data_IF_054983596054
#
_entry.id   IF_054983596054
#
_cell.length_a   1.000
_cell.length_b   1.000
_cell.length_c   1.000
_cell.angle_alpha   90.00
_cell.angle_beta   90.00
_cell.angle_gamma   90.00
#
_symmetry.space_group_name_H-M   'P 1'
#
loop_
_entity.id
_entity.type
_entity.pdbx_description
1 polymer ?
#
# COMPACT_ATOMS: atom_id res chain seq x y z
N UNK A 1 13.98 18.36 -11.39
CA UNK A 1 12.72 17.17 -11.09
C UNK A 1 12.71 16.50 -11.64
N UNK A 2 12.41 15.43 -11.28
CA UNK A 2 13.15 14.21 -11.92
C UNK A 2 11.64 13.03 -11.98
N UNK A 3 11.07 13.06 -12.59
CA UNK A 3 10.00 12.23 -13.29
C UNK A 3 9.96 11.19 -13.18
N UNK A 4 9.86 10.50 -11.94
CA UNK A 4 10.08 9.02 -11.54
C UNK A 4 8.79 8.32 -12.60
N UNK A 5 9.58 7.50 -13.66
CA UNK A 5 9.38 6.74 -15.03
C UNK A 5 9.44 5.07 -14.25
N UNK A 6 8.85 4.78 -13.10
CA UNK A 6 8.74 3.47 -13.29
C UNK A 6 8.15 2.34 -14.01
N UNK A 7 9.49 1.90 -14.47
CA UNK A 7 9.52 0.92 -15.55
C UNK A 7 8.58 -0.47 -15.27
N UNK A 8 7.27 -0.39 -16.03
CA UNK A 8 6.43 -1.01 -16.22
C UNK A 8 6.70 -2.24 -16.81
N UNK A 9 7.03 -3.17 -16.10
CA UNK A 9 7.26 -4.71 -16.45
C UNK A 9 6.51 -5.23 -15.73
N UNK A 10 5.34 -5.93 -16.30
CA UNK A 10 4.11 -6.65 -15.35
C UNK A 10 3.51 -6.31 -14.31
N UNK A 11 2.83 -4.44 -14.65
CA UNK A 11 1.30 -4.49 -13.75
C UNK A 11 2.03 -4.19 -11.80
N UNK A 12 3.05 -4.34 -12.19
CA UNK A 12 3.40 -4.31 -10.49
C UNK A 12 4.52 -3.39 -10.45
N UNK A 13 4.29 -2.32 -10.15
CA UNK A 13 5.34 -1.35 -10.08
C UNK A 13 5.97 -1.46 -8.47
N UNK A 14 7.72 -2.09 -9.07
CA UNK A 14 8.28 -2.45 -7.89
C UNK A 14 8.31 -2.11 -6.30
N UNK A 15 7.97 -0.23 -6.51
CA UNK A 15 8.00 0.81 -5.45
C UNK A 15 6.56 0.01 -4.96
N UNK A 16 5.39 -0.13 -5.49
CA UNK A 16 4.13 -0.33 -4.66
C UNK A 16 4.75 -1.75 -3.64
N UNK A 17 5.11 -2.99 -3.81
CA UNK A 17 5.30 -3.83 -3.22
C UNK A 17 6.40 -3.62 -2.13
N UNK A 18 7.60 -2.55 -2.24
CA UNK A 18 8.46 -2.41 -1.41
C UNK A 18 7.83 -1.23 -0.52
N UNK A 19 6.65 -0.83 -0.62
CA UNK A 19 5.88 -0.17 0.46
C UNK A 19 4.97 -0.77 0.81
N UNK A 20 4.41 -2.17 0.25
CA UNK A 20 3.45 -3.13 1.42
C UNK A 20 4.50 -3.80 2.07
N UNK A 21 5.63 -4.03 1.78
CA UNK A 21 6.55 -5.15 2.63
C UNK A 21 6.99 -3.89 3.41
N UNK A 22 7.29 -2.98 3.59
CA UNK A 22 7.53 -1.99 4.39
C UNK A 22 6.48 -1.90 5.36
N UNK A 23 5.52 -1.50 5.16
CA UNK A 23 4.09 -1.41 5.83
C UNK A 23 3.57 -2.57 7.05
N UNK A 24 3.77 -3.44 6.08
CA UNK A 24 3.55 -5.11 6.46
C UNK A 24 4.20 -5.45 7.62
N UNK A 25 5.83 -5.19 7.47
CA UNK A 25 6.74 -5.30 8.60
C UNK A 25 7.07 -6.94 9.31
N UNK A 26 5.96 -7.47 9.28
CA UNK A 26 5.37 -8.73 9.97
C UNK A 26 4.05 -8.73 10.73
N UNK A 27 3.39 -7.46 10.62
CA UNK A 27 2.03 -7.31 11.09
C UNK A 27 0.65 -8.49 9.87
N UNK A 28 0.23 -8.47 11.02
CA UNK A 28 -0.86 -9.19 9.83
C UNK A 28 -2.08 -8.65 9.31
N UNK A 29 -1.66 -7.93 10.09
CA UNK A 29 -3.21 -6.51 9.85
C UNK A 29 -2.78 -5.34 9.27
N UNK A 30 -3.21 -4.44 8.34
CA UNK A 30 -2.95 -3.17 8.42
C UNK A 30 -4.15 -2.47 8.22
N UNK A 31 -3.89 -1.50 8.59
CA UNK A 31 -4.73 0.04 8.49
C UNK A 31 -4.63 1.28 7.75
N UNK A 32 -5.25 1.90 7.18
CA UNK A 32 -4.44 3.45 6.89
C UNK A 32 -4.17 4.34 7.67
N UNK A 33 -4.37 3.94 9.04
CA UNK A 33 -3.23 4.68 10.24
C UNK A 33 -1.98 4.69 9.85
N UNK A 34 -1.47 2.93 9.76
CA UNK A 34 -0.54 2.00 9.60
C UNK A 34 0.53 2.99 8.27
N UNK A 35 -0.03 2.46 7.53
CA UNK A 35 0.51 3.45 6.16
C UNK A 35 0.24 4.78 5.81
N UNK A 36 -0.39 5.49 6.69
CA UNK A 36 0.05 6.69 6.67
C UNK A 36 1.46 7.33 7.55
N UNK A 37 1.87 6.32 8.55
CA UNK A 37 2.77 7.19 9.32
C UNK A 37 4.02 6.23 8.84
N UNK A 38 3.98 5.05 8.16
CA UNK A 38 5.16 4.86 7.57
C UNK A 38 5.44 4.89 6.32
N UNK A 39 4.64 5.83 5.54
CA UNK A 39 4.97 6.72 4.52
C UNK A 39 4.63 7.77 4.31
N UNK A 40 4.18 8.49 5.54
CA UNK A 40 4.41 9.69 5.76
C UNK A 40 3.67 10.67 5.00
N UNK A 41 2.60 10.05 4.52
CA UNK A 41 1.22 10.72 3.25
C UNK A 41 0.00 10.88 4.66
N UNK A 42 -0.83 11.54 3.75
CA UNK A 42 -1.74 12.04 3.71
C UNK A 42 -3.03 10.94 4.12
N UNK A 43 -4.01 10.89 5.02
CA UNK A 43 -4.49 9.78 5.05
C UNK A 43 -5.65 9.69 4.46
N UNK A 44 -6.37 10.11 3.77
CA UNK A 44 -7.11 10.01 2.54
C UNK A 44 -6.02 9.06 1.31
N UNK A 45 -4.88 9.89 0.98
CA UNK A 45 -3.95 8.71 0.21
C UNK A 45 -3.37 7.39 0.59
N UNK A 46 -3.29 7.58 1.86
CA UNK A 46 -3.22 5.85 2.55
C UNK A 46 -4.54 5.14 2.06
N UNK A 47 -5.27 5.49 2.54
CA UNK A 47 -7.22 5.14 2.01
C UNK A 47 -7.30 4.51 0.87
N UNK A 48 -6.33 5.25 -0.41
CA UNK A 48 -6.66 5.26 -1.56
C UNK A 48 -5.53 3.75 -1.81
N UNK A 49 -4.00 4.03 -1.34
CA UNK A 49 -3.16 3.17 -1.38
C UNK A 49 -3.62 1.60 -1.27
N UNK A 50 -4.56 1.77 -0.23
CA UNK A 50 -4.90 0.34 0.65
C UNK A 50 -6.38 0.20 -0.33
N UNK A 51 -7.00 0.71 -0.71
CA UNK A 51 -8.01 0.35 -1.84
C UNK A 51 -7.47 -0.35 -3.32
N UNK A 52 -6.09 0.63 -3.51
CA UNK A 52 -5.87 -0.34 -4.77
C UNK A 52 -4.65 -1.46 -4.49
N UNK A 53 -4.00 -1.62 -3.39
CA UNK A 53 -3.14 -2.61 -3.18
C UNK A 53 -4.41 -4.24 -3.15
N UNK A 54 -5.67 -3.53 -2.55
CA UNK A 54 -7.05 -4.91 -2.60
C UNK A 54 -7.26 -5.03 -3.90
N UNK A 55 -7.39 -4.05 -4.82
CA UNK A 55 -7.76 -4.04 -5.71
C UNK A 55 -7.29 -5.44 -6.57
N UNK A 56 -5.79 -4.74 -6.61
CA UNK A 56 -4.63 -5.76 -7.37
C UNK A 56 -4.39 -6.83 -6.39
N UNK A 57 -4.96 -7.48 -5.59
CA UNK A 57 -5.32 -9.03 -5.21
C UNK A 57 -4.38 -8.83 -4.13
N UNK A 58 -3.23 -7.87 -3.39
CA UNK A 58 -2.25 -7.88 -2.74
C UNK A 58 -3.09 -7.77 -1.62
N UNK A 59 -3.82 -7.55 -1.13
CA UNK A 59 -4.74 -7.61 0.68
C UNK A 59 -5.91 -8.04 0.28
N UNK A 60 -6.55 -8.48 1.81
CA UNK A 60 -8.09 -8.72 1.56
C UNK A 60 -8.75 -7.60 2.67
N UNK A 61 -9.60 -6.67 2.46
CA UNK A 61 -10.42 -6.20 3.12
C UNK A 61 -11.24 -7.01 4.16
N UNK A 62 -11.00 -6.92 5.55
CA UNK A 62 -11.77 -7.86 6.49
C UNK A 62 -12.48 -7.28 7.29
N UNK A 63 -12.63 -5.84 7.34
CA UNK A 63 -13.59 -5.36 7.92
C UNK A 63 -13.51 -3.43 7.35
N UNK A 64 -14.53 -2.28 8.06
CA UNK A 64 -14.21 -1.21 7.46
C UNK A 64 -12.75 -0.40 8.12
N UNK A 65 -11.89 -0.20 7.09
CA UNK A 65 -10.54 0.38 7.72
C UNK A 65 -9.55 -0.56 8.14
N UNK A 66 -9.57 -2.10 7.98
CA UNK A 66 -8.76 -3.09 8.52
C UNK A 66 -8.30 -4.19 7.32
N UNK A 67 -7.13 -4.45 6.66
CA UNK A 67 -6.49 -4.68 5.31
C UNK A 67 -5.88 -6.25 6.11
N UNK A 68 -5.64 -7.41 5.44
CA UNK A 68 -4.84 -8.74 5.35
C UNK A 68 -3.68 -8.79 4.75
N UNK A 69 -2.60 -8.99 4.20
CA UNK A 69 -1.61 -9.41 3.78
C UNK A 69 -1.25 -10.43 3.43
#
# INVERSE_FOLDING_TARGET
>A
MIGQYDVIVGGISAIGREELARVLGGRRFVTPADVAAELTIESTAATQRLARWARDGWLRRVRRGLYIG
#
